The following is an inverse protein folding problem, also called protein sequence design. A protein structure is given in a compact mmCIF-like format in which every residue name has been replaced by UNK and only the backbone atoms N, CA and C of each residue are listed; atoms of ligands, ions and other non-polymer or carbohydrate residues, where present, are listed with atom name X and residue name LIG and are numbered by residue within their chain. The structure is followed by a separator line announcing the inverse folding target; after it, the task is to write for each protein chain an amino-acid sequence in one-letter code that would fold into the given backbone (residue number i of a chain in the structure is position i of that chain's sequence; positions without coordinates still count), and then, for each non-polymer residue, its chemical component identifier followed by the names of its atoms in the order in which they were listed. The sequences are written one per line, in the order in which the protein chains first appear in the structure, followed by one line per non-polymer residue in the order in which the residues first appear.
data_IF_965084420406
#
_entry.id   IF_965084420406
#
_cell.length_a   1.000
_cell.length_b   1.000
_cell.length_c   1.000
_cell.angle_alpha   90.00
_cell.angle_beta   90.00
_cell.angle_gamma   90.00
#
_symmetry.space_group_name_H-M   'P 1'
#
loop_
_entity.id
_entity.type
_entity.pdbx_description
1 polymer ?
#
# COMPACT_ATOMS: atom_id res chain seq x y z
N UNK A 1 -33.58 0.94 -6.58
CA UNK A 1 -32.84 1.76 -5.52
C UNK A 1 -31.66 2.01 -6.56
N UNK A 2 -31.09 2.64 -6.78
CA UNK A 2 -29.89 2.90 -7.66
C UNK A 2 -28.45 3.28 -6.27
N UNK A 3 -27.82 1.72 -6.36
CA UNK A 3 -26.50 1.74 -5.62
C UNK A 3 -25.49 2.73 -5.42
N UNK A 4 -25.33 3.67 -4.62
CA UNK A 4 -24.72 4.78 -4.23
C UNK A 4 -23.30 3.67 -3.60
N UNK A 5 -22.34 3.58 -4.48
CA UNK A 5 -21.16 2.74 -3.52
C UNK A 5 -20.88 3.80 -2.24
N UNK A 6 -21.09 2.79 -1.18
CA UNK A 6 -21.14 3.59 0.17
C UNK A 6 -19.14 3.37 0.67
N UNK A 7 -18.54 4.87 0.94
CA UNK A 7 -16.78 5.00 0.58
C UNK A 7 -16.87 3.70 1.41
N UNK A 8 -15.55 2.90 1.30
CA UNK A 8 -14.77 2.32 2.71
C UNK A 8 -14.43 3.05 4.19
N UNK A 9 -14.62 2.15 4.77
CA UNK A 9 -14.87 2.44 6.37
C UNK A 9 -13.18 3.19 7.18
N UNK A 10 -12.13 2.77 6.24
CA UNK A 10 -11.14 3.78 5.96
C UNK A 10 -10.78 5.30 6.18
N UNK A 11 -12.12 5.50 5.04
CA UNK A 11 -12.39 6.96 4.69
C UNK A 11 -13.00 7.79 5.80
N UNK A 12 -14.00 7.27 6.55
CA UNK A 12 -14.73 7.53 7.77
C UNK A 12 -13.84 7.54 8.61
N UNK A 13 -12.90 6.77 9.24
CA UNK A 13 -11.68 6.66 9.79
C UNK A 13 -10.77 7.96 9.89
N UNK A 14 -10.39 8.07 8.86
CA UNK A 14 -9.70 9.68 8.07
C UNK A 14 -10.52 10.53 8.37
N UNK A 15 -11.75 10.96 7.92
CA UNK A 15 -12.46 11.99 8.05
C UNK A 15 -12.97 12.70 9.58
N UNK A 16 -12.63 11.61 10.16
CA UNK A 16 -13.18 11.84 12.10
C UNK A 16 -11.87 12.21 12.41
N UNK A 17 -11.00 11.98 11.89
CA UNK A 17 -9.86 12.76 12.99
C UNK A 17 -8.57 13.64 11.89
N UNK A 18 -9.05 14.20 10.74
CA UNK A 18 -8.35 14.62 9.31
C UNK A 18 -9.16 16.00 8.81
N UNK A 19 -8.35 17.14 8.45
CA UNK A 19 -8.83 17.99 7.57
C UNK A 19 -8.86 16.97 6.25
N UNK A 20 -9.44 16.32 5.07
CA UNK A 20 -9.63 15.97 3.88
C UNK A 20 -9.75 17.05 2.85
N UNK A 21 -8.85 17.00 2.14
CA UNK A 21 -8.86 17.68 0.85
C UNK A 21 -8.93 17.22 0.04
N UNK A 22 -9.61 16.97 -1.04
CA UNK A 22 -9.16 16.53 -2.62
C UNK A 22 -9.22 17.20 -2.89
N UNK A 23 -7.02 17.02 -3.60
CA UNK A 23 -6.27 17.96 -4.29
C UNK A 23 -7.18 17.32 -6.75
N UNK A 24 -7.08 18.47 -6.69
CA UNK A 24 -8.17 18.37 -8.09
C UNK A 24 -6.63 17.87 -9.09
N UNK A 25 -6.92 16.81 -9.94
CA UNK A 25 -6.29 16.12 -10.81
C UNK A 25 -5.19 17.21 -11.69
N UNK A 26 -6.05 18.25 -12.03
CA UNK A 26 -5.61 19.09 -12.92
C UNK A 26 -4.49 20.31 -12.32
N UNK A 27 -4.13 20.10 -10.99
CA UNK A 27 -3.74 21.20 -9.87
C UNK A 27 -1.87 21.68 -10.85
N UNK A 28 -1.78 22.83 -10.33
CA UNK A 28 -0.31 22.95 -11.14
C UNK A 28 0.36 23.21 -10.28
N UNK A 29 0.17 22.99 -9.16
CA UNK A 29 0.91 23.28 -7.83
C UNK A 29 -0.14 22.57 -6.47
N UNK A 30 0.67 21.70 -5.62
CA UNK A 30 -0.16 21.02 -4.38
C UNK A 30 -0.44 22.63 -3.46
N UNK A 31 -1.44 22.86 -2.40
CA UNK A 31 -1.33 23.83 -1.92
C UNK A 31 -0.45 23.74 -0.83
N UNK A 32 -0.09 24.92 0.12
CA UNK A 32 0.98 25.13 1.27
C UNK A 32 0.27 24.66 2.70
N UNK A 33 -1.08 24.77 2.73
CA UNK A 33 -1.66 24.16 3.93
C UNK A 33 -2.34 22.97 3.94
N UNK A 34 -1.45 21.95 2.74
CA UNK A 34 -1.08 20.36 2.99
C UNK A 34 -0.38 20.05 3.56
N UNK A 35 -0.26 19.52 4.84
CA UNK A 35 0.91 18.95 5.54
C UNK A 35 1.19 17.31 5.24
N UNK A 36 0.61 16.68 4.48
CA UNK A 36 0.67 14.89 4.22
C UNK A 36 -0.02 15.16 3.05
N UNK A 37 0.29 14.16 1.81
CA UNK A 37 -0.43 13.78 0.57
C UNK A 37 -0.11 12.70 0.87
N UNK A 38 -1.59 11.91 0.63
CA UNK A 38 -1.91 10.37 0.27
C UNK A 38 -2.65 10.46 -0.79
N UNK A 39 -1.25 9.53 -1.35
CA UNK A 39 -1.59 8.89 -2.98
C UNK A 39 -1.87 7.45 -2.99
N UNK A 40 -3.20 7.57 -3.25
CA UNK A 40 -4.26 5.71 -3.07
C UNK A 40 -4.42 5.49 -4.42
N UNK A 41 -3.68 4.87 -4.94
CA UNK A 41 -3.85 4.21 -5.94
C UNK A 41 -3.68 5.33 -7.13
N UNK A 42 -3.04 5.83 -7.36
CA UNK A 42 -3.14 6.99 -8.43
C UNK A 42 -3.07 6.35 -10.16
N UNK A 43 -3.54 6.65 -10.80
CA UNK A 43 -3.60 6.96 -12.39
C UNK A 43 -2.17 7.48 -12.88
N UNK A 44 -1.73 7.03 -14.05
CA UNK A 44 -0.48 7.34 -14.55
C UNK A 44 -0.51 8.88 -15.01
N UNK A 45 0.55 9.18 -14.18
CA UNK A 45 0.29 10.83 -13.67
C UNK A 45 0.66 11.63 -15.21
N UNK A 46 0.27 12.79 -15.17
CA UNK A 46 1.13 13.75 -16.27
C UNK A 46 2.34 14.74 -15.73
N UNK A 47 2.62 15.02 -16.36
CA UNK A 47 4.17 15.82 -16.11
C UNK A 47 3.69 16.43 -15.40
N UNK A 48 2.35 17.80 -15.50
CA UNK A 48 2.09 18.27 -14.43
C UNK A 48 1.71 17.98 -13.14
N UNK A 49 1.18 17.02 -12.94
CA UNK A 49 1.06 16.06 -11.75
C UNK A 49 2.06 15.66 -10.91
N UNK A 50 3.25 14.69 -11.91
CA UNK A 50 4.20 14.71 -11.50
C UNK A 50 4.78 15.63 -10.77
N UNK A 51 5.21 16.88 -11.34
CA UNK A 51 6.14 18.38 -10.85
C UNK A 51 5.30 18.42 -9.75
N UNK A 52 4.01 18.49 -9.46
CA UNK A 52 3.12 19.20 -8.21
C UNK A 52 3.50 18.27 -7.03
N UNK A 53 3.76 16.88 -7.32
CA UNK A 53 4.43 16.02 -6.26
C UNK A 53 5.45 15.99 -5.95
N UNK A 54 6.21 16.17 -7.01
CA UNK A 54 7.81 16.60 -6.86
C UNK A 54 8.54 17.66 -6.21
N UNK A 55 8.02 18.47 -6.18
CA UNK A 55 7.55 19.84 -5.63
C UNK A 55 6.75 20.48 -4.44
N UNK A 56 6.36 19.61 -4.12
CA UNK A 56 5.51 19.21 -3.01
C UNK A 56 6.78 18.99 -1.80
N UNK A 57 7.39 17.83 -2.20
CA UNK A 57 8.46 17.22 -1.57
C UNK A 57 9.53 18.11 -1.61
N UNK A 58 9.78 18.50 -2.49
CA UNK A 58 10.74 19.38 -2.21
C UNK A 58 10.33 20.43 -1.22
N UNK A 59 10.00 20.67 -1.22
CA UNK A 59 9.47 22.04 -0.56
C UNK A 59 9.09 21.77 1.35
N UNK A 60 9.52 20.01 1.24
CA UNK A 60 9.58 19.64 2.61
C UNK A 60 8.28 19.10 3.18
N UNK A 61 7.32 19.01 2.07
CA UNK A 61 6.03 18.33 2.57
C UNK A 61 6.02 16.63 2.53
N UNK A 62 5.82 15.89 2.99
CA UNK A 62 5.76 14.63 3.26
C UNK A 62 4.15 13.36 2.65
N UNK A 63 5.04 12.57 2.00
CA UNK A 63 3.80 11.76 1.01
C UNK A 63 4.03 10.28 1.76
N UNK A 64 2.59 9.90 1.55
CA UNK A 64 2.25 8.56 1.61
C UNK A 64 1.60 8.30 0.43
N UNK A 65 2.40 6.84 0.04
CA UNK A 65 1.96 6.43 -1.44
C UNK A 65 1.35 5.03 -1.50
N UNK A 66 0.17 4.44 -1.96
CA UNK A 66 -0.45 3.24 -2.14
C UNK A 66 -0.37 2.98 -3.35
N UNK A 67 1.13 2.08 -4.15
CA UNK A 67 0.96 2.27 -4.93
C UNK A 67 0.91 0.28 -5.44
N UNK A 68 0.18 -0.16 -6.38
CA UNK A 68 -0.33 -1.78 -6.53
C UNK A 68 -0.27 -2.58 -7.98
N UNK A 69 0.48 -3.35 -7.77
CA UNK A 69 0.83 -4.44 -9.24
C UNK A 69 -0.35 -4.81 -9.69
N UNK A 70 -1.42 -5.09 -8.81
CA UNK A 70 -2.46 -5.94 -9.11
C UNK A 70 -3.67 -5.56 -8.29
N UNK A 71 -4.39 -4.64 -8.58
CA UNK A 71 -5.42 -4.14 -7.04
C UNK A 71 -6.89 -4.81 -7.60
N UNK A 72 -7.32 -5.56 -6.69
CA UNK A 72 -8.55 -6.65 -6.77
C UNK A 72 -9.52 -5.81 -6.70
N UNK A 73 -9.12 -4.45 -6.13
CA UNK A 73 -10.80 -3.62 -5.86
C UNK A 73 -11.15 -2.79 -7.49
N UNK A 74 -10.28 -2.44 -7.73
CA UNK A 74 -10.36 -1.75 -9.16
C UNK A 74 -11.01 -2.93 -10.46
N UNK A 75 -11.34 -4.15 -9.51
CA UNK A 75 -12.10 -4.91 -10.51
C UNK A 75 -13.87 -4.34 -10.43
N UNK A 76 -13.65 -3.87 -9.67
CA UNK A 76 -15.78 -3.01 -9.78
C UNK A 76 -16.25 -2.73 -11.03
N UNK A 77 -16.56 -3.67 -11.69
CA UNK A 77 -17.23 -3.98 -12.63
C UNK A 77 -18.30 -2.96 -13.14
N UNK A 78 -18.14 -2.53 -14.27
CA UNK A 78 -19.40 -1.76 -14.62
C UNK A 78 -20.88 -2.62 -14.49
N UNK A 79 -21.73 -1.62 -14.49
CA UNK A 79 -23.07 -1.94 -14.49
C UNK A 79 -23.42 -3.79 -15.66
N UNK A 80 -22.79 -4.36 -16.46
CA UNK A 80 -22.93 -4.86 -17.58
C UNK A 80 -21.68 -6.22 -17.55
N UNK A 81 -20.59 -5.87 -16.26
CA UNK A 81 -19.47 -7.19 -16.38
C UNK A 81 -18.77 -6.31 -17.26
N UNK A 82 -18.46 -5.56 -17.44
CA UNK A 82 -17.47 -4.52 -18.55
C UNK A 82 -16.50 -3.99 -17.60
N UNK A 83 -15.06 -3.75 -18.06
CA UNK A 83 -14.00 -3.41 -17.15
C UNK A 83 -14.64 -1.46 -17.65
N UNK A 84 -14.83 -0.63 -16.18
CA UNK A 84 -15.01 0.09 -15.98
C UNK A 84 -13.85 1.47 -17.10
N UNK A 85 -14.65 1.83 -18.00
CA UNK A 85 -13.96 2.95 -18.74
C UNK A 85 -12.64 3.76 -17.98
N UNK A 86 -11.35 3.95 -17.75
CA UNK A 86 -9.97 4.71 -17.08
C UNK A 86 -9.91 4.29 -15.91
N UNK A 87 -10.37 3.08 -15.66
CA UNK A 87 -9.27 2.38 -14.77
C UNK A 87 -8.33 1.49 -14.50
N UNK A 88 -7.04 1.42 -13.99
CA UNK A 88 -6.75 1.01 -14.49
C UNK A 88 -6.13 -0.08 -13.10
N UNK A 89 -5.75 -1.55 -13.47
CA UNK A 89 -5.65 -2.70 -12.34
C UNK A 89 -4.08 -2.25 -11.58
N UNK A 90 -3.11 -1.71 -12.35
CA UNK A 90 -1.79 -0.79 -11.87
C UNK A 90 -1.97 0.34 -11.49
N UNK A 91 -1.50 0.52 -10.61
CA UNK A 91 -0.64 2.10 -10.02
C UNK A 91 0.94 2.04 -10.16
N UNK A 92 2.16 3.07 -10.30
CA UNK A 92 3.45 2.90 -10.48
C UNK A 92 3.29 4.75 -10.59
N UNK A 93 4.37 4.81 -10.26
CA UNK A 93 5.28 6.48 -10.04
C UNK A 93 6.36 6.62 -10.23
N UNK A 94 6.59 6.01 -11.58
CA UNK A 94 8.26 5.23 -12.21
C UNK A 94 9.05 6.70 -11.66
N UNK A 95 8.68 7.67 -12.26
CA UNK A 95 9.38 8.84 -12.55
C UNK A 95 9.93 9.55 -11.11
N UNK A 96 8.83 9.30 -9.96
CA UNK A 96 8.81 10.16 -8.79
C UNK A 96 9.76 9.23 -7.97
N UNK A 97 9.69 7.71 -8.14
CA UNK A 97 10.04 6.53 -7.18
C UNK A 97 11.70 6.75 -7.32
N UNK A 98 11.92 6.66 -8.60
CA UNK A 98 13.70 6.41 -9.20
C UNK A 98 14.08 7.56 -8.58
N UNK A 99 13.89 9.09 -9.00
CA UNK A 99 14.30 10.00 -7.69
C UNK A 99 14.52 9.36 -6.44
N UNK A 100 12.82 9.31 -5.88
CA UNK A 100 13.21 8.67 -4.27
C UNK A 100 14.26 7.86 -4.21
N UNK A 101 14.90 6.87 -4.59
CA UNK A 101 15.33 5.62 -4.70
C UNK A 101 14.86 4.50 -4.43
N UNK A 102 13.63 4.21 -5.03
CA UNK A 102 12.69 2.69 -5.17
C UNK A 102 12.20 2.61 -6.43
N UNK A 103 11.96 1.31 -6.35
CA UNK A 103 11.58 0.85 -7.57
C UNK A 103 10.58 -0.48 -7.05
N UNK A 104 8.92 -0.59 -7.75
CA UNK A 104 8.24 -2.16 -7.87
C UNK A 104 9.13 -2.95 -8.57
N UNK A 105 8.94 -4.05 -8.63
CA UNK A 105 8.86 -5.06 -9.68
C UNK A 105 7.60 -5.44 -9.94
N UNK A 106 7.01 -4.24 -10.79
CA UNK A 106 5.43 -4.45 -11.26
C UNK A 106 4.63 -5.49 -12.11
N UNK A 107 5.71 -6.03 -12.46
CA UNK A 107 5.26 -7.62 -13.29
C UNK A 107 4.74 -8.68 -12.41
N UNK A 108 5.81 -8.61 -11.03
CA UNK A 108 5.80 -9.61 -9.89
C UNK A 108 5.10 -9.54 -8.81
N UNK A 109 4.62 -10.40 -8.42
CA UNK A 109 3.37 -11.05 -7.24
C UNK A 109 4.05 -11.18 -6.26
N UNK A 110 4.37 -10.63 -5.06
CA UNK A 110 4.84 -11.66 -3.61
C UNK A 110 3.48 -12.90 -3.11
N UNK A 111 4.31 -14.09 -3.48
CA UNK A 111 3.36 -15.01 -2.88
C UNK A 111 4.24 -15.03 -1.28
N UNK A 112 3.41 -15.57 -0.12
CA UNK A 112 3.74 -15.88 1.38
C UNK A 112 3.16 -17.36 1.32
N UNK A 113 3.99 -18.84 1.67
CA UNK A 113 3.15 -19.49 2.19
C UNK A 113 2.73 -19.55 3.74
N UNK A 114 3.90 -18.71 4.59
CA UNK A 114 3.65 -18.76 5.92
C UNK A 114 2.62 -17.86 6.77
N UNK A 115 2.68 -16.85 5.54
CA UNK A 115 1.38 -15.78 6.22
C UNK A 115 0.20 -16.18 5.50
N UNK A 116 0.00 -17.24 4.71
CA UNK A 116 -1.46 -17.64 3.88
C UNK A 116 -2.56 -17.19 4.42
N UNK A 117 -3.69 -16.36 3.95
CA UNK A 117 -4.66 -16.33 4.26
C UNK A 117 -5.68 -17.96 4.29
N UNK A 118 -6.60 -17.89 5.04
CA UNK A 118 -7.06 -19.05 4.80
C UNK A 118 -9.12 -18.84 3.66
N UNK A 119 -8.93 -19.27 2.55
CA UNK A 119 -10.09 -18.81 1.48
C UNK A 119 -11.19 -20.01 1.70
N UNK A 120 -12.44 -19.85 1.19
CA UNK A 120 -13.43 -21.06 0.96
C UNK A 120 -13.29 -21.46 -0.55
N UNK A 121 -12.53 -22.14 -1.00
CA UNK A 121 -12.32 -22.64 -2.52
C UNK A 121 -13.46 -24.12 -3.12
N UNK A 122 -14.25 -23.49 -3.65
CA UNK A 122 -15.47 -24.50 -4.61
C UNK A 122 -16.58 -23.94 -4.45
N UNK A 123 -17.57 -24.44 -5.13
CA UNK A 123 -18.84 -24.64 -5.16
C UNK A 123 -19.56 -25.91 -4.46
N UNK A 124 -18.86 -26.57 -3.54
CA UNK A 124 -19.58 -27.53 -3.10
C UNK A 124 -19.87 -27.81 -1.65
N UNK A 125 -20.65 -28.17 -0.82
CA UNK A 125 -20.86 -27.68 0.42
C UNK A 125 -19.88 -28.61 2.02
N UNK A 126 -19.12 -29.28 1.40
CA UNK A 126 -17.98 -29.46 2.04
C UNK A 126 -16.95 -28.23 1.58
N UNK A 127 -16.91 -26.99 2.61
CA UNK A 127 -15.94 -25.86 2.02
C UNK A 127 -14.75 -26.01 2.99
N UNK A 128 -13.71 -26.84 2.13
CA UNK A 128 -12.54 -26.55 2.60
C UNK A 128 -11.59 -25.11 2.51
N UNK A 129 -11.21 -24.94 3.83
CA UNK A 129 -10.85 -23.69 4.23
C UNK A 129 -9.27 -24.32 3.58
N UNK A 130 -9.30 -23.23 2.13
CA UNK A 130 -7.50 -23.47 1.66
C UNK A 130 -6.53 -22.32 1.72
N UNK A 131 -5.16 -22.47 1.88
CA UNK A 131 -4.33 -21.38 2.24
C UNK A 131 -4.04 -20.98 0.89
N UNK A 132 -4.88 -19.64 0.67
CA UNK A 132 -4.53 -19.01 -0.62
C UNK A 132 -3.27 -17.89 0.09
N UNK A 133 -2.02 -17.91 -0.71
CA UNK A 133 -0.58 -17.36 -0.43
C UNK A 133 -0.79 -16.38 -0.97
N UNK A 134 -1.33 -15.53 -1.74
CA UNK A 134 -1.47 -14.27 -2.28
C UNK A 134 -1.97 -13.07 -0.97
N UNK A 135 -3.11 -13.57 -0.76
CA UNK A 135 -3.41 -13.03 0.55
C UNK A 135 -2.72 -13.31 1.78
N UNK A 136 -2.84 -12.21 2.74
CA UNK A 136 -1.31 -12.52 3.90
C UNK A 136 -1.44 -11.24 5.01
N UNK A 137 -1.68 -12.59 5.70
CA UNK A 137 -2.08 -11.89 7.25
C UNK A 137 -0.44 -11.96 8.17
N UNK A 138 0.23 -10.41 8.00
CA UNK A 138 1.11 -10.43 8.01
C UNK A 138 1.08 -9.85 9.60
N UNK A 139 1.87 -10.93 10.65
CA UNK A 139 1.94 -9.69 12.23
C UNK A 139 3.52 -9.16 12.57
N UNK A 140 3.78 -9.29 13.60
CA UNK A 140 4.73 -8.34 14.00
C UNK A 140 6.13 -8.86 13.97
N UNK A 141 6.43 -10.00 13.65
CA UNK A 141 7.61 -10.05 12.97
C UNK A 141 8.08 -10.00 11.40
N UNK A 142 6.58 -9.32 10.77
CA UNK A 142 7.08 -8.42 9.64
C UNK A 142 6.85 -7.61 9.29
N UNK A 143 6.85 -6.82 11.25
CA UNK A 143 6.67 -5.57 11.07
C UNK A 143 8.17 -4.59 11.24
N UNK A 144 8.42 -3.41 11.05
CA UNK A 144 9.79 -2.84 11.78
C UNK A 144 9.30 -2.42 12.99
N UNK A 145 9.71 -2.88 13.88
CA UNK A 145 9.27 -2.60 15.86
C UNK A 145 9.74 -1.21 16.29
N UNK A 146 11.26 -0.61 15.57
CA UNK A 146 11.62 0.35 15.82
C UNK A 146 11.02 1.64 15.13
N UNK A 147 10.06 1.56 13.85
CA UNK A 147 9.36 2.55 13.56
C UNK A 147 7.83 3.01 13.83
N UNK A 148 7.63 3.94 14.31
CA UNK A 148 6.48 4.56 15.23
C UNK A 148 5.23 4.27 14.58
N UNK A 149 5.46 4.14 13.10
CA UNK A 149 3.57 3.76 12.07
C UNK A 149 3.62 2.60 12.49
N UNK A 150 4.75 1.00 12.49
CA UNK A 150 4.23 -0.22 12.41
C UNK A 150 4.68 -0.80 14.17
N UNK A 151 5.77 0.10 14.56
CA UNK A 151 6.06 -0.21 16.08
C UNK A 151 5.00 -1.18 16.99
N UNK A 152 3.69 -0.45 16.53
CA UNK A 152 2.58 -0.85 17.43
C UNK A 152 1.52 -1.92 16.65
N UNK A 153 1.77 -2.49 15.56
CA UNK A 153 1.01 -2.89 14.39
C UNK A 153 1.11 -4.68 14.83
N UNK A 154 -0.13 -5.05 15.24
CA UNK A 154 -0.08 -6.51 15.52
C UNK A 154 -0.69 -7.37 14.74
N UNK A 155 -1.12 -7.44 13.62
CA UNK A 155 -1.64 -7.59 12.22
C UNK A 155 -2.23 -6.73 11.08
N UNK A 156 -2.01 -6.97 9.96
CA UNK A 156 -1.98 -6.66 8.47
C UNK A 156 -2.36 -7.24 8.05
N UNK A 157 -3.69 -7.32 6.95
CA UNK A 157 -4.12 -8.34 6.23
C UNK A 157 -4.11 -7.60 4.78
N UNK A 158 -3.43 -7.99 3.90
CA UNK A 158 -3.06 -7.69 2.51
C UNK A 158 -3.61 -8.49 1.19
N UNK A 159 -3.30 -8.18 0.04
CA UNK A 159 -3.68 -9.23 -0.76
C UNK A 159 -2.72 -8.55 -1.98
N UNK A 160 -2.08 -9.53 -2.83
CA UNK A 160 -1.59 -9.43 -3.97
C UNK A 160 -0.65 -8.28 -4.32
N UNK A 161 -0.11 -8.07 -3.18
CA UNK A 161 0.94 -7.18 -2.85
C UNK A 161 2.34 -7.18 -3.70
N UNK A 162 3.02 -6.53 -4.22
CA UNK A 162 4.19 -6.10 -4.50
C UNK A 162 5.52 -6.09 -4.18
N UNK A 163 6.43 -6.25 -4.63
CA UNK A 163 8.18 -6.06 -3.50
C UNK A 163 8.51 -4.87 -3.90
N UNK A 164 8.83 -4.42 -3.09
CA UNK A 164 9.68 -2.83 -3.58
C UNK A 164 11.69 -3.05 -3.10
N UNK A 165 12.19 -2.34 -3.79
CA UNK A 165 13.88 -2.31 -3.80
C UNK A 165 14.31 -1.43 -3.65
N UNK A 166 15.10 -1.10 -3.42
CA UNK A 166 16.19 0.52 -2.94
C UNK A 166 16.88 0.17 -4.78
N UNK A 167 17.17 1.59 -5.23
CA UNK A 167 17.46 1.60 -5.88
C UNK A 167 19.46 2.21 -5.50
N UNK A 168 20.10 1.49 -6.19
CA UNK A 168 21.47 1.66 -6.17
C UNK A 168 22.37 2.83 -6.00
N UNK A 169 22.86 3.67 -5.50
CA UNK A 169 23.30 5.29 -5.50
C UNK A 169 22.37 6.13 -5.22
N UNK A 170 21.09 5.76 -4.51
CA UNK A 170 20.43 6.96 -3.97
C UNK A 170 20.91 7.48 -2.95
N UNK A 171 20.06 9.07 -2.79
CA UNK A 171 21.00 9.61 -1.80
C UNK A 171 20.09 9.47 -0.15
N UNK A 172 18.80 8.90 -0.49
CA UNK A 172 17.37 8.52 0.29
C UNK A 172 18.01 7.33 1.22
N UNK A 173 17.45 7.08 2.73
CA UNK A 173 18.10 6.28 3.48
C UNK A 173 16.91 5.02 2.63
N UNK A 174 16.84 3.75 2.51
CA UNK A 174 15.74 2.68 2.71
C UNK A 174 15.17 2.27 3.66
N UNK A 175 14.10 2.76 4.43
CA UNK A 175 13.85 2.01 5.53
C UNK A 175 13.01 0.58 5.39
N UNK A 176 13.06 -0.55 5.14
CA UNK A 176 11.83 -1.26 5.20
C UNK A 176 10.76 -0.99 6.36
N UNK A 177 9.55 -1.24 6.16
CA UNK A 177 8.21 -1.05 7.58
C UNK A 177 7.56 -2.32 7.26
N UNK A 178 7.25 -2.70 6.04
CA UNK A 178 6.51 -4.14 6.22
C UNK A 178 7.27 -4.92 5.18
N UNK A 179 7.08 -6.32 5.80
CA UNK A 179 7.81 -7.44 4.84
C UNK A 179 6.99 -8.03 4.54
N UNK A 180 7.52 -9.51 3.40
CA UNK A 180 7.02 -10.61 3.58
C UNK A 180 7.63 -11.90 4.99
N UNK A 181 7.35 -12.89 5.02
CA UNK A 181 7.79 -14.04 5.95
C UNK A 181 9.31 -14.39 5.14
N UNK A 182 10.07 -15.44 5.55
CA UNK A 182 11.04 -16.17 5.13
C UNK A 182 10.32 -17.13 4.28
N UNK A 183 9.71 -17.72 4.26
CA UNK A 183 8.94 -18.58 3.02
C UNK A 183 7.73 -18.36 2.13
N UNK A 184 8.47 -16.49 1.69
CA UNK A 184 7.50 -15.97 0.06
C UNK A 184 8.65 -16.51 -0.86
N UNK A 185 8.07 -15.94 -1.84
CA UNK A 185 8.35 -16.30 -3.35
C UNK A 185 7.76 -15.01 -4.31
N UNK A 186 8.11 -14.90 -5.50
CA UNK A 186 7.44 -14.24 -5.92
C UNK A 186 6.91 -14.92 -7.41
N UNK A 187 5.24 -14.42 -7.96
CA UNK A 187 4.77 -15.24 -8.92
C UNK A 187 4.64 -14.02 -9.97
N UNK A 188 4.77 -14.11 -11.29
CA UNK A 188 4.68 -13.52 -12.63
C UNK A 188 3.16 -12.88 -12.19
N UNK A 189 2.49 -12.13 -12.64
CA UNK A 189 1.37 -11.08 -12.86
C UNK A 189 0.60 -11.78 -13.46
N UNK A 190 1.19 -12.04 -15.28
CA UNK A 190 0.47 -12.81 -15.84
C UNK A 190 -0.46 -13.99 -15.34
N UNK A 191 0.46 -15.27 -14.74
CA UNK A 191 -0.10 -16.03 -13.94
C UNK A 191 -0.95 -16.06 -12.80
N UNK A 192 -1.16 -14.80 -12.04
CA UNK A 192 -2.46 -14.59 -11.01
C UNK A 192 -3.30 -14.34 -11.91
N UNK A 193 -3.11 -13.58 -12.89
CA UNK A 193 -4.40 -12.97 -13.39
C UNK A 193 -5.27 -14.23 -14.25
N UNK A 194 -4.26 -15.21 -14.87
CA UNK A 194 -5.13 -16.42 -15.08
C UNK A 194 -5.44 -17.29 -14.54
N UNK A 195 -6.59 -16.22 -13.23
CA UNK A 195 -7.04 -16.74 -11.87
C UNK A 195 -6.77 -18.61 -11.29
N UNK A 196 -5.37 -18.80 -11.03
CA UNK A 196 -5.29 -19.92 -10.68
C UNK A 196 -6.08 -20.46 -9.46
N UNK A 197 -6.28 -21.75 -9.21
CA UNK A 197 -6.81 -22.65 -8.04
C UNK A 197 -5.83 -22.51 -6.63
N UNK A 198 -6.09 -22.22 -5.76
CA UNK A 198 -5.02 -22.27 -4.37
C UNK A 198 -4.13 -23.50 -4.72
N UNK A 199 -4.22 -24.70 -4.67
CA UNK A 199 -4.00 -25.67 -5.02
C UNK A 199 -2.72 -25.54 -6.46
N UNK A 200 -3.27 -24.83 -7.65
CA UNK A 200 -2.39 -24.62 -8.38
C UNK A 200 -0.89 -23.69 -8.03
N UNK A 201 -1.74 -22.94 -7.33
CA UNK A 201 -0.70 -21.29 -6.63
C UNK A 201 0.31 -22.15 -5.40
N UNK A 202 -0.09 -22.96 -4.90
CA UNK A 202 0.99 -23.71 -4.06
C UNK A 202 1.81 -25.04 -4.58
N UNK A 203 1.51 -25.94 -5.64
CA UNK A 203 2.39 -26.21 -6.72
C UNK A 203 3.48 -25.28 -7.13
N UNK A 204 2.82 -24.64 -7.95
CA UNK A 204 4.30 -23.75 -8.46
C UNK A 204 4.85 -22.45 -7.63
N UNK A 205 4.77 -22.48 -6.33
CA UNK A 205 5.25 -21.66 -5.69
C UNK A 205 6.65 -22.45 -5.41
N UNK A 206 7.88 -21.19 -5.50
CA UNK A 206 9.08 -21.67 -4.83
C UNK A 206 9.21 -20.23 -4.22
N UNK A 207 10.10 -20.87 -2.89
CA UNK A 207 11.13 -19.59 -2.29
C UNK A 207 12.01 -19.13 -3.03
N UNK A 208 11.63 -17.38 -2.88
CA UNK A 208 12.46 -16.84 -3.67
C UNK A 208 13.50 -15.79 -2.81
N UNK A 209 14.01 -14.88 -3.04
CA UNK A 209 15.30 -14.07 -1.89
C UNK A 209 14.40 -13.72 -1.15
N UNK A 210 13.41 -14.03 0.04
CA UNK A 210 12.73 -13.43 0.78
C UNK A 210 13.92 -12.72 1.98
N UNK A 211 13.67 -12.07 2.88
CA UNK A 211 12.29 -11.48 2.71
C UNK A 211 11.94 -10.45 1.50
N UNK A 212 10.74 -10.21 1.10
CA UNK A 212 10.61 -9.08 0.18
C UNK A 212 10.31 -7.87 0.95
N UNK A 213 10.43 -6.83 0.79
CA UNK A 213 9.54 -5.11 1.21
C UNK A 213 8.11 -5.06 0.78
N UNK A 214 7.19 -5.18 1.24
CA UNK A 214 5.91 -4.63 0.83
C UNK A 214 5.56 -3.10 1.19
N UNK A 215 6.44 -2.47 2.05
CA UNK A 215 6.20 -1.03 2.89
C UNK A 215 7.54 -0.67 2.85
N UNK A 216 7.91 0.39 2.68
CA UNK A 216 9.24 1.31 3.25
C UNK A 216 9.44 2.68 3.04
N UNK A 217 10.03 3.55 3.93
CA UNK A 217 10.28 4.61 4.62
C UNK A 217 11.49 5.16 3.57
N UNK A 218 11.16 6.28 3.13
CA UNK A 218 12.67 6.84 2.54
C UNK A 218 12.88 7.98 2.87
N UNK A 219 13.87 8.66 3.45
CA UNK A 219 14.29 10.03 4.20
C UNK A 219 15.66 10.46 3.94
N UNK A 220 15.68 11.33 4.30
CA UNK A 220 16.83 12.24 3.84
C UNK A 220 17.06 13.42 2.37
N UNK A 221 18.22 12.97 2.13
CA UNK A 221 18.48 14.03 0.66
C UNK A 221 18.04 13.65 -0.62
N UNK A 222 17.10 14.07 -1.37
CA UNK A 222 16.93 14.24 -2.83
C UNK A 222 17.09 15.45 -3.31
N UNK A 223 17.22 14.78 -4.59
CA UNK A 223 17.00 15.93 -5.72
C UNK A 223 16.08 15.94 -6.57
N UNK A 224 15.50 17.14 -7.14
CA UNK A 224 14.03 16.77 -7.74
C UNK A 224 14.21 16.24 -9.29
N UNK A 225 12.58 14.99 -9.39
CA UNK A 225 13.30 14.92 -10.72
C UNK A 225 13.25 15.81 -12.17
N UNK A 226 12.93 17.39 -11.95
CA UNK A 226 12.80 18.16 -13.02
C UNK A 226 13.91 18.88 -12.98
N UNK A 227 15.23 18.03 -12.95
CA UNK A 227 16.41 19.13 -12.95
C UNK A 227 16.39 20.21 -14.35
N UNK A 228 16.05 20.12 -15.19
CA UNK A 228 15.73 21.21 -16.31
C UNK A 228 14.58 22.88 -15.74
N UNK A 229 13.88 22.32 -14.69
CA UNK A 229 12.51 23.47 -14.14
C UNK A 229 11.53 22.91 -14.71
N UNK A 230 10.73 23.54 -14.38
CA UNK A 230 9.14 23.07 -14.48
C UNK A 230 8.46 22.61 -16.20
N UNK A 231 7.78 21.51 -16.11
CA UNK A 231 7.40 21.07 -17.15
C UNK A 231 6.61 22.54 -18.14
N UNK A 232 7.01 22.05 -19.49
CA UNK A 232 6.09 23.60 -20.09
C UNK A 232 4.61 23.10 -20.83
N UNK A 233 4.04 22.05 -19.79
CA UNK A 233 2.66 21.65 -19.80
C UNK A 233 1.72 22.62 -19.40
N UNK A 234 0.59 22.61 -19.96
CA UNK A 234 0.04 23.98 -18.85
C UNK A 234 -1.84 22.57 -18.37
N UNK A 235 -2.30 23.14 -17.59
CA UNK A 235 -3.36 22.56 -17.05
C UNK A 235 -4.18 23.05 -17.86
N UNK A 236 -5.31 22.44 -17.43
CA UNK A 236 -7.12 22.63 -18.89
C UNK A 236 -7.28 23.77 -18.38
N UNK A 237 -6.91 25.15 -17.72
CA UNK A 237 -7.19 26.19 -17.39
C UNK A 237 -6.07 27.21 -18.29
N UNK A 238 -5.01 26.54 -18.70
CA UNK A 238 -4.34 27.97 -19.57
C UNK A 238 -2.19 27.82 -18.17
N UNK A 239 -3.08 27.72 -16.97
CA UNK A 239 -1.95 27.90 -15.61
C UNK A 239 -0.60 27.35 -15.98
N UNK A 240 0.40 27.66 -16.21
CA UNK A 240 1.89 27.02 -16.14
C UNK A 240 2.46 27.09 -14.54
N UNK A 241 3.01 25.58 -14.43
CA UNK A 241 4.34 25.75 -13.07
C UNK A 241 5.20 27.09 -13.46
N UNK A 242 5.17 27.95 -11.93
CA UNK A 242 6.19 28.92 -12.08
C UNK A 242 7.83 28.79 -11.91
N UNK A 243 8.84 29.24 -13.09
CA UNK A 243 10.03 28.55 -12.80
C UNK A 243 10.49 29.63 -11.00
N UNK A 244 10.18 30.65 -11.02
CA UNK A 244 10.51 31.25 -9.51
C UNK A 244 10.08 30.33 -7.99
N UNK A 245 9.49 29.21 -8.49
CA UNK A 245 8.94 28.61 -7.60
C UNK A 245 9.65 27.17 -7.36
N UNK A 246 10.12 26.87 -8.11
CA UNK A 246 10.95 25.45 -8.63
C UNK A 246 12.50 25.34 -7.49
N UNK A 247 11.91 24.24 -6.91
CA UNK A 247 13.45 24.01 -6.14
C UNK A 247 14.05 22.90 -6.37
N UNK A 248 15.39 22.78 -6.30
CA UNK A 248 16.35 21.37 -7.13
C UNK A 248 16.61 20.58 -5.81
N UNK A 249 16.50 20.59 -4.87
CA UNK A 249 16.36 19.85 -3.87
C UNK A 249 15.66 20.00 -2.91
N UNK A 250 15.62 18.55 -1.49
CA UNK A 250 15.25 19.06 -0.43
C UNK A 250 16.42 17.92 0.96
N UNK A 251 16.71 18.04 1.70
CA UNK A 251 17.65 17.79 2.89
C UNK A 251 16.89 16.14 3.43
N UNK A 252 15.45 17.20 3.56
CA UNK A 252 14.45 15.94 4.47
C UNK A 252 13.55 15.61 3.79
N UNK A 253 13.62 14.43 3.18
CA UNK A 253 12.56 13.61 2.27
C UNK A 253 11.94 13.11 3.16
N UNK A 254 10.66 12.78 3.54
CA UNK A 254 9.67 12.02 4.08
C UNK A 254 8.58 11.22 3.00
N UNK A 255 8.75 9.97 3.64
CA UNK A 255 7.95 9.35 2.00
C UNK A 255 7.77 7.80 2.64
N UNK A 256 6.37 7.61 2.72
CA UNK A 256 6.20 6.17 2.96
C UNK A 256 5.54 5.78 1.90
N UNK A 257 6.00 4.45 1.49
CA UNK A 257 5.63 3.88 -0.29
C UNK A 257 4.78 2.27 0.11
N UNK A 258 3.80 2.15 -0.06
CA UNK A 258 3.08 0.54 0.36
C UNK A 258 2.30 0.04 -1.12
N UNK A 259 3.09 -1.27 -1.29
CA UNK A 259 2.91 -1.95 -2.89
C UNK A 259 1.10 -2.61 -2.23
N UNK A 260 0.51 -2.21 -2.15
CA UNK A 260 -0.83 -2.34 -2.32
C UNK A 260 -2.04 -1.86 -2.02
N UNK A 261 -2.62 -1.03 -2.72
CA UNK A 261 -3.70 -0.51 -2.50
C UNK A 261 -5.37 -1.35 -1.90
N UNK A 262 -5.77 -2.56 -1.90
CA UNK A 262 -6.27 -3.55 -1.90
C UNK A 262 -6.13 -3.00 -0.07
N UNK A 263 -5.20 -2.74 0.32
CA UNK A 263 -5.14 -2.35 2.05
C UNK A 263 -6.03 -1.25 2.36
N UNK A 264 -6.96 -1.12 1.69
CA UNK A 264 -7.92 -0.06 1.88
C UNK A 264 -9.71 -0.52 1.80
N UNK A 265 -9.44 -1.90 1.35
CA UNK A 265 -10.57 -2.47 1.24
C UNK A 265 -11.33 -3.02 2.78
N UNK A 266 -12.60 -2.57 3.04
CA UNK A 266 -13.01 -3.32 4.22
C UNK A 266 -12.63 -4.72 4.38
N UNK A 267 -12.62 -5.61 3.30
CA UNK A 267 -12.90 -6.89 3.55
C UNK A 267 -11.48 -7.44 3.91
N UNK A 268 -10.36 -6.76 4.15
CA UNK A 268 -8.99 -7.13 4.48
C UNK A 268 -9.20 -6.97 5.83
N UNK A 269 -9.90 -6.09 6.10
CA UNK A 269 -9.50 -5.29 7.32
C UNK A 269 -10.84 -5.18 8.66
N UNK A 270 -12.04 -5.68 8.01
CA UNK A 270 -13.32 -5.13 8.93
C UNK A 270 -14.61 -6.13 8.70
N UNK A 271 -14.55 -6.78 9.69
CA UNK A 271 -16.00 -8.00 9.88
C UNK A 271 -16.97 -6.79 9.97
N UNK A 272 -18.15 -6.83 8.45
CA UNK A 272 -19.14 -6.15 9.03
C UNK A 272 -20.31 -7.06 9.47
N UNK A 273 -20.89 -6.52 9.92
CA UNK A 273 -22.15 -6.28 10.67
C UNK A 273 -23.26 -5.24 10.03
N UNK A 274 -24.04 -5.32 10.12
CA UNK A 274 -25.41 -4.94 9.63
C UNK A 274 -26.53 -5.06 10.83
N UNK A 275 -26.64 -3.58 11.57
CA UNK A 275 -27.39 -3.73 12.92
C UNK A 275 -28.45 -2.49 13.03
N UNK A 276 -29.86 -3.00 12.75
CA UNK A 276 -30.97 -1.75 12.59
C UNK A 276 -30.33 -0.94 11.42
N UNK A 277 -29.90 -1.15 10.17
CA UNK A 277 -29.61 -0.32 8.88
C UNK A 277 -27.98 0.32 8.99
N UNK A 278 -27.73 0.31 9.97
CA UNK A 278 -26.48 1.10 10.01
C UNK A 278 -25.32 -0.19 10.09
N UNK A 279 -24.20 0.20 9.25
CA UNK A 279 -23.18 -0.74 8.76
C UNK A 279 -22.38 -0.37 10.40
N UNK A 280 -21.77 -1.73 10.89
CA UNK A 280 -20.78 -1.29 11.93
C UNK A 280 -19.56 -2.55 11.50
N UNK A 281 -18.15 -2.01 11.59
CA UNK A 281 -17.26 -2.60 11.58
C UNK A 281 -16.37 -2.82 12.68
N UNK A 282 -16.07 -4.45 13.12
CA UNK A 282 -15.45 -5.11 13.99
C UNK A 282 -14.22 -4.98 13.29
N UNK A 283 -13.44 -4.47 13.80
CA UNK A 283 -12.16 -4.60 13.06
C UNK A 283 -11.07 -6.03 13.27
N UNK A 284 -10.43 -6.76 12.47
CA UNK A 284 -10.26 -7.75 12.00
C UNK A 284 -8.56 -7.92 11.90
N UNK A 285 -8.17 -6.59 11.43
CA UNK A 285 -6.30 -6.35 11.89
C UNK A 285 -6.53 -4.70 11.00
N UNK A 286 -4.91 -4.47 11.85
CA UNK A 286 -4.70 -2.97 12.29
C UNK A 286 -4.55 -2.07 10.67
N UNK A 287 -4.92 -2.17 9.66
CA UNK A 287 -5.12 -1.57 8.23
C UNK A 287 -5.61 0.11 8.49
N UNK A 288 -6.48 0.19 9.15
CA UNK A 288 -6.72 1.71 9.59
C UNK A 288 -6.13 1.87 9.97
N UNK A 289 -5.49 1.33 11.50
CA UNK A 289 -4.85 1.74 12.75
C UNK A 289 -3.02 2.03 12.35
N UNK A 290 -2.65 1.35 10.98
CA UNK A 290 -1.42 1.40 10.39
C UNK A 290 -1.03 3.34 9.27
N UNK A 291 -2.87 3.36 8.47
CA UNK A 291 -2.81 4.29 7.88
C UNK A 291 -3.08 5.26 8.80
N UNK A 292 -3.52 5.69 9.87
CA UNK A 292 -3.94 6.67 10.93
C UNK A 292 -2.00 6.75 11.87
N UNK A 293 -1.42 6.15 12.48
CA UNK A 293 -0.33 6.62 12.46
C UNK A 293 0.59 6.77 11.56
N UNK A 294 0.62 6.39 10.05
CA UNK A 294 1.38 6.89 8.97
C UNK A 294 1.48 8.46 8.71
N UNK A 295 0.01 8.52 8.63
CA UNK A 295 -0.63 10.42 9.05
C UNK A 295 -0.33 11.10 9.82
N UNK A 296 -0.65 10.92 10.98
CA UNK A 296 -0.48 10.99 12.25
C UNK A 296 1.49 11.32 12.64
N UNK A 297 2.12 10.15 11.99
CA UNK A 297 3.66 10.68 12.36
C UNK A 297 4.11 11.43 11.00
N UNK A 298 3.67 11.31 9.55
CA UNK A 298 4.26 12.31 8.58
C UNK A 298 3.79 14.17 9.04
N UNK A 299 2.51 14.03 9.98
CA UNK A 299 2.18 15.35 10.18
C UNK A 299 2.84 16.52 11.66
N UNK A 300 2.87 14.77 12.43
CA UNK A 300 3.87 15.49 13.79
C UNK A 300 4.97 16.10 13.35
N UNK A 301 5.87 16.60 14.71
CA UNK A 301 7.32 16.60 14.65
C UNK A 301 7.95 15.50 15.27
N UNK A 302 8.83 15.44 14.56
CA UNK A 302 9.62 14.11 14.94
C UNK A 302 9.95 13.93 16.17
N UNK A 303 10.04 15.02 17.52
CA UNK A 303 9.87 14.99 18.92
C UNK A 303 9.48 14.25 20.09
N UNK A 304 8.06 14.35 19.19
CA UNK A 304 7.05 13.79 20.59
C UNK A 304 6.38 12.59 20.03
N UNK A 305 6.78 12.07 19.51
CA UNK A 305 5.86 10.82 18.63
C UNK A 305 7.25 9.69 19.24
N UNK A 306 8.30 9.51 19.77
CA UNK A 306 9.06 8.45 19.88
C UNK A 306 9.01 7.94 21.49
N UNK A 307 8.36 8.95 22.15
CA UNK A 307 7.95 8.11 23.41
C UNK A 307 6.64 7.61 23.49
N UNK A 308 6.03 6.94 22.78
CA UNK A 308 4.78 6.35 22.81
C UNK A 308 4.88 4.74 22.58
N UNK A 309 6.28 4.61 21.56
CA UNK A 309 6.40 3.11 21.06
C UNK A 309 6.68 2.43 22.39
N UNK A 310 6.05 2.36 23.67
CA UNK A 310 7.00 1.63 24.40
C UNK A 310 5.84 1.08 25.45
N UNK A 311 5.02 0.20 24.52
CA UNK A 311 3.59 -0.48 25.39
C UNK A 311 3.93 -1.83 24.84
N UNK A 312 4.31 -3.30 25.56
CA UNK A 312 4.49 -4.23 25.23
C UNK A 312 3.70 -5.30 24.05
N UNK A 313 4.11 -5.59 23.65
CA UNK A 313 3.21 -6.08 22.37
C UNK A 313 2.62 -7.48 22.90
N UNK A 314 1.71 -8.08 22.45
CA UNK A 314 0.80 -9.18 23.39
C UNK A 314 1.80 -10.37 22.12
N UNK A 315 2.04 -11.55 22.60
CA UNK A 315 2.54 -12.73 21.97
C UNK A 315 1.60 -13.59 21.10
N UNK A 316 1.38 -13.27 19.85
CA UNK A 316 0.59 -14.44 19.56
C UNK A 316 0.35 -16.30 19.65
N UNK A 317 -0.20 -16.94 19.83
CA UNK A 317 -0.33 -18.33 19.44
C UNK A 317 0.40 -18.96 18.25
N UNK A 318 1.41 -19.04 17.99
CA UNK A 318 2.00 -19.12 16.70
C UNK A 318 2.08 -21.11 16.01
N UNK A 319 2.09 -21.77 17.44
CA UNK A 319 2.70 -23.03 17.09
C UNK A 319 1.88 -23.54 16.18
N UNK A 320 0.01 -23.81 17.05
CA UNK A 320 -1.01 -23.85 16.39
C UNK A 320 -1.07 -24.21 15.07
N UNK A 321 -0.68 -22.73 14.26
CA UNK A 321 -0.74 -22.35 13.04
C UNK A 321 0.18 -23.11 12.38
N UNK A 322 1.44 -23.00 12.35
CA UNK A 322 2.82 -23.70 11.99
C UNK A 322 2.61 -25.20 11.84
N UNK A 323 1.92 -25.94 13.15
CA UNK A 323 1.17 -27.35 12.91
C UNK A 323 0.47 -27.71 11.56
N UNK A 324 -0.14 -26.60 11.47
CA UNK A 324 -1.83 -26.89 10.78
C UNK A 324 -1.01 -27.17 9.09
N UNK A 325 0.21 -25.80 9.02
CA UNK A 325 0.69 -25.51 7.71
C UNK A 325 1.46 -26.56 7.17
N UNK A 326 2.16 -27.05 8.29
CA UNK A 326 2.87 -28.92 7.60
C UNK A 326 1.95 -29.57 7.61
N UNK A 327 0.87 -29.75 8.09
CA UNK A 327 -0.10 -30.88 7.48
C UNK A 327 -0.53 -30.67 6.09
N UNK A 328 -0.93 -29.73 5.90
CA UNK A 328 -1.43 -29.33 4.45
C UNK A 328 -0.29 -29.19 3.47
N UNK A 329 0.74 -29.04 4.08
CA UNK A 329 2.28 -29.25 2.66
C UNK A 329 1.98 -30.77 3.03
N UNK A 330 2.31 -31.11 3.48
CA UNK A 330 2.32 -32.98 3.08
C UNK A 330 1.02 -33.67 2.58
N UNK A 331 0.03 -32.90 2.19
CA UNK A 331 -1.32 -33.47 1.79
C UNK A 331 -0.91 -32.74 -0.06
N UNK A 332 -0.49 -31.73 -0.20
CA UNK A 332 -0.26 -31.39 -1.71
C UNK A 332 1.25 -32.19 -2.43
N UNK A 333 2.08 -32.74 -1.72
CA UNK A 333 2.83 -34.21 -2.42
C UNK A 333 2.69 -35.15 -3.03
#
# INVERSE_FOLDING_TARGET
MRGQSQPFLIYAELADRFELEFIVADTVRIPTRIDALLLAHPRPLTDIQAYAIDQFVMRGGRVIAFIDPQSEVSLTAGPNGEPLRGYSEQSDLPLLMRQWGLAMAGDMIIADRKRAQRVAAGRDARRALTDYILWMGLGPSEMNADDPITGNIDRLNIGTAGALRPIDGATTSFTPLVTSSDEAGLMTRDYVLSAPTPDALQRRFAIGEAPFTIAARLSGPVETAFADGPPAAENSKGERAKAAAHQTETAAANIVVFADSDFFDDRFWVSEQNYLGQRFGVPIADNGKFLLNAVENLMGSNDLISLRGREKAARPFTRIEDLRRAAEADYLT
#
